data_IF_818545604640
#
_entry.id   IF_818545604640
#
_cell.length_a   1.000
_cell.length_b   1.000
_cell.length_c   1.000
_cell.angle_alpha   90.00
_cell.angle_beta   90.00
_cell.angle_gamma   90.00
#
_symmetry.space_group_name_H-M   'P 1'
#
loop_
_entity.id
_entity.type
_entity.pdbx_description
1 polymer ?
#
# COMPACT_ATOMS: atom_id res chain seq x y z
N UNK A 1 5.52 -39.08 -19.81
CA UNK A 1 5.07 -37.80 -19.19
C UNK A 1 3.76 -37.54 -18.51
N UNK A 2 4.04 -37.91 -17.24
CA UNK A 2 2.78 -37.43 -16.12
C UNK A 2 3.48 -37.77 -14.79
N UNK A 3 3.27 -36.51 -13.99
CA UNK A 3 3.83 -36.69 -12.47
C UNK A 3 4.41 -35.77 -11.95
N UNK A 4 4.32 -34.35 -12.35
CA UNK A 4 5.24 -33.62 -11.33
C UNK A 4 4.02 -32.16 -11.00
N UNK A 5 3.00 -32.25 -11.29
CA UNK A 5 2.25 -30.90 -10.98
C UNK A 5 1.25 -31.16 -9.92
N UNK A 6 1.32 -32.31 -8.87
CA UNK A 6 1.09 -32.39 -7.92
C UNK A 6 1.84 -31.79 -6.13
N UNK A 7 3.33 -31.80 -6.73
CA UNK A 7 4.00 -31.45 -5.19
C UNK A 7 3.77 -29.65 -5.40
N UNK A 8 3.43 -28.77 -6.49
CA UNK A 8 3.09 -27.38 -6.14
C UNK A 8 2.26 -26.98 -5.52
N UNK A 9 1.36 -27.66 -5.33
CA UNK A 9 0.30 -27.38 -4.38
C UNK A 9 0.20 -27.34 -3.12
N UNK A 10 0.88 -28.77 -2.28
CA UNK A 10 0.92 -28.75 -1.59
C UNK A 10 1.73 -27.66 -0.79
N UNK A 11 3.04 -26.76 -1.25
CA UNK A 11 3.73 -26.15 -0.55
C UNK A 11 3.22 -24.80 -0.61
N UNK A 12 1.99 -24.52 -1.83
CA UNK A 12 1.25 -23.15 -1.70
C UNK A 12 0.21 -22.90 -0.19
N UNK A 13 -0.32 -23.93 -0.22
CA UNK A 13 -1.49 -24.21 0.80
C UNK A 13 -0.87 -24.28 2.60
N UNK A 14 0.75 -24.53 2.42
CA UNK A 14 1.29 -24.34 4.09
C UNK A 14 1.93 -23.41 4.27
N UNK A 15 2.23 -22.39 2.91
CA UNK A 15 2.54 -21.15 3.16
C UNK A 15 1.69 -20.23 3.60
N UNK A 16 0.46 -20.20 2.69
CA UNK A 16 -0.40 -19.53 2.80
C UNK A 16 -1.17 -20.13 4.57
N UNK A 17 -1.74 -20.71 4.86
CA UNK A 17 -1.96 -20.80 6.13
C UNK A 17 -1.01 -20.39 7.24
N UNK A 18 0.58 -20.40 6.98
CA UNK A 18 1.68 -19.93 8.10
C UNK A 18 1.22 -18.31 7.87
N UNK A 19 0.82 -17.55 6.80
CA UNK A 19 0.67 -16.05 6.74
C UNK A 19 -0.46 -15.90 7.36
N UNK A 20 -1.38 -16.98 7.88
CA UNK A 20 -2.68 -16.33 8.05
C UNK A 20 -2.69 -16.85 9.30
N UNK A 21 -2.01 -17.41 9.97
CA UNK A 21 -1.83 -18.05 11.20
C UNK A 21 -1.42 -16.99 11.64
N UNK A 22 -0.16 -16.25 11.36
CA UNK A 22 1.21 -15.35 12.10
C UNK A 22 -0.11 -14.26 12.36
N UNK A 23 -0.78 -13.85 11.38
CA UNK A 23 -1.70 -12.74 11.64
C UNK A 23 -2.82 -12.72 12.32
N UNK A 24 -3.24 -13.90 12.25
CA UNK A 24 -4.24 -14.16 13.48
C UNK A 24 -4.00 -14.35 15.11
N UNK A 25 -2.33 -14.66 14.94
CA UNK A 25 -2.24 -14.99 16.14
C UNK A 25 -1.76 -12.96 17.19
N UNK A 26 -1.32 -12.42 15.96
CA UNK A 26 -0.81 -10.73 16.24
C UNK A 26 -2.09 -10.01 16.56
N UNK A 27 -3.34 -10.18 16.06
CA UNK A 27 -5.06 -9.73 16.25
C UNK A 27 -5.34 -10.29 17.57
N UNK A 28 -4.96 -11.52 18.13
CA UNK A 28 -5.65 -11.76 19.57
C UNK A 28 -5.66 -10.77 20.64
N UNK A 29 -4.67 -10.26 20.96
CA UNK A 29 -4.83 -9.28 21.47
C UNK A 29 -5.62 -7.97 21.48
N UNK A 30 -5.31 -7.36 20.20
CA UNK A 30 -6.44 -6.71 19.11
C UNK A 30 -7.67 -6.99 19.73
N UNK A 31 -8.34 -8.04 19.35
CA UNK A 31 -10.24 -8.84 19.34
C UNK A 31 -10.16 -8.65 21.18
N UNK A 32 -9.22 -8.91 21.97
CA UNK A 32 -10.01 -8.89 23.27
C UNK A 32 -9.72 -7.33 23.81
N UNK A 33 -9.99 -6.46 23.28
CA UNK A 33 -9.61 -5.41 23.57
C UNK A 33 -10.88 -4.44 22.94
N UNK A 34 -11.32 -4.80 21.87
CA UNK A 34 -12.06 -4.43 20.59
C UNK A 34 -13.58 -4.70 21.29
N UNK A 35 -13.44 -6.60 21.75
CA UNK A 35 -15.12 -6.52 22.51
C UNK A 35 -15.47 -5.69 23.60
N UNK A 36 -14.61 -4.81 24.22
CA UNK A 36 -14.56 -4.35 25.31
C UNK A 36 -15.10 -3.16 24.91
N UNK A 37 -15.09 -2.59 24.01
CA UNK A 37 -15.44 -1.21 23.15
C UNK A 37 -17.14 -1.64 22.40
N UNK A 38 -17.93 -0.95 23.10
CA UNK A 38 -19.57 -1.13 22.60
C UNK A 38 -19.19 -1.03 21.15
N UNK A 39 -19.06 -2.42 20.21
CA UNK A 39 -19.19 -2.34 19.43
C UNK A 39 -20.52 -1.31 18.76
N UNK A 40 -20.76 -0.17 18.30
CA UNK A 40 -21.51 0.44 17.32
C UNK A 40 -21.62 -0.70 16.14
N UNK A 41 -22.30 -1.60 16.64
CA UNK A 41 -23.38 -1.74 15.45
C UNK A 41 -24.17 -1.09 15.65
N UNK A 42 -24.39 0.26 14.97
CA UNK A 42 -25.02 1.21 14.46
C UNK A 42 -24.98 0.52 12.91
N UNK A 43 -26.49 -0.40 13.29
CA UNK A 43 -27.00 -0.97 11.95
C UNK A 43 -26.92 0.28 10.60
N UNK A 44 -26.44 -0.20 9.75
CA UNK A 44 -26.54 0.92 8.48
C UNK A 44 -27.66 1.28 8.65
N UNK A 45 -28.71 2.52 8.24
CA UNK A 45 -30.27 2.44 8.59
C UNK A 45 -30.23 1.46 7.50
N UNK A 46 -31.29 1.37 7.91
CA UNK A 46 -31.98 0.15 6.85
C UNK A 46 -32.27 0.61 5.49
N UNK A 47 -31.91 -0.16 4.74
CA UNK A 47 -31.90 0.13 2.94
C UNK A 47 -33.11 1.45 2.64
N UNK A 48 -33.41 2.11 3.59
CA UNK A 48 -34.58 3.29 3.44
C UNK A 48 -34.16 4.73 3.60
N UNK A 49 -33.22 4.69 3.93
CA UNK A 49 -32.58 6.02 4.18
C UNK A 49 -31.94 6.24 2.61
N UNK A 50 -31.01 5.95 1.84
CA UNK A 50 -31.05 6.00 0.73
C UNK A 50 -31.88 6.13 -0.57
N UNK A 51 -33.44 4.88 -0.76
CA UNK A 51 -33.58 4.81 -1.57
C UNK A 51 -34.69 5.60 -2.09
N UNK A 52 -35.27 6.59 -1.02
CA UNK A 52 -36.26 7.47 -1.08
C UNK A 52 -35.50 9.20 -1.28
N UNK A 53 -34.43 9.63 -1.39
CA UNK A 53 -33.81 11.11 -1.46
C UNK A 53 -33.62 11.78 -2.91
N UNK A 54 -33.79 10.62 -3.85
CA UNK A 54 -32.98 10.36 -5.20
C UNK A 54 -34.34 10.25 -6.11
N UNK A 55 -34.50 11.23 -7.38
CA UNK A 55 -35.16 10.28 -8.05
C UNK A 55 -34.75 9.64 -8.86
N UNK A 56 -35.32 8.77 -9.52
CA UNK A 56 -34.78 7.40 -10.67
C UNK A 56 -33.81 8.31 -12.03
N UNK A 57 -32.99 7.83 -11.79
CA UNK A 57 -31.80 8.39 -12.81
C UNK A 57 -30.22 9.12 -11.79
N UNK A 58 -30.40 9.29 -10.76
CA UNK A 58 -29.21 9.56 -9.68
C UNK A 58 -28.12 8.36 -9.22
N UNK A 59 -27.88 6.93 -9.89
CA UNK A 59 -27.12 6.38 -8.85
C UNK A 59 -25.82 6.51 -8.95
N UNK A 60 -25.38 7.97 -9.81
CA UNK A 60 -24.31 8.20 -9.03
C UNK A 60 -24.23 9.16 -8.06
N UNK A 61 -24.76 9.89 -7.62
CA UNK A 61 -24.90 10.81 -6.66
C UNK A 61 -25.04 9.75 -5.30
N UNK A 62 -26.18 9.16 -5.21
CA UNK A 62 -26.11 8.41 -4.28
C UNK A 62 -24.86 7.59 -3.79
N UNK A 63 -24.25 6.94 -4.80
CA UNK A 63 -22.88 6.54 -4.43
C UNK A 63 -21.56 7.36 -4.04
N UNK A 64 -21.87 8.50 -4.36
CA UNK A 64 -20.66 9.68 -3.71
C UNK A 64 -21.99 9.96 -2.03
N UNK A 65 -22.84 10.21 -1.68
CA UNK A 65 -22.98 10.30 -0.53
C UNK A 65 -23.10 8.96 0.40
N UNK A 66 -22.97 7.61 -0.19
CA UNK A 66 -22.26 6.63 0.42
C UNK A 66 -20.86 6.59 0.88
N UNK A 67 -19.85 6.88 -0.48
CA UNK A 67 -18.34 7.29 -0.23
C UNK A 67 -18.13 8.17 0.77
N UNK A 68 -18.65 9.65 0.89
CA UNK A 68 -18.40 10.73 2.01
C UNK A 68 -18.64 10.02 3.37
N UNK A 69 -20.01 8.98 3.73
CA UNK A 69 -20.72 8.72 4.37
C UNK A 69 -19.71 7.67 5.74
N UNK A 70 -18.87 6.47 4.22
CA UNK A 70 -17.65 6.08 4.90
C UNK A 70 -16.35 6.67 5.33
N UNK A 71 -15.82 7.82 4.07
CA UNK A 71 -15.14 8.03 5.07
C UNK A 71 -15.65 9.48 6.07
N UNK A 72 -16.71 9.59 6.33
CA UNK A 72 -17.03 10.70 7.86
C UNK A 72 -16.49 9.57 9.21
N UNK A 73 -17.34 8.28 8.78
CA UNK A 73 -17.16 6.98 9.68
C UNK A 73 -15.91 6.87 10.44
N UNK A 74 -14.67 7.38 9.72
CA UNK A 74 -13.44 6.94 9.58
C UNK A 74 -12.70 7.71 10.28
N UNK A 75 -11.46 7.70 11.18
CA UNK A 75 -10.19 8.65 11.15
C UNK A 75 -10.16 9.28 9.96
N UNK A 76 -9.69 10.78 10.49
CA UNK A 76 -9.56 11.67 9.21
C UNK A 76 -8.16 12.27 9.20
N UNK A 77 -7.39 11.04 9.17
CA UNK A 77 -5.43 11.34 9.19
C UNK A 77 -5.05 12.00 7.63
N UNK A 78 -3.56 11.96 7.45
CA UNK A 78 -3.33 12.54 6.06
C UNK A 78 -2.89 10.94 5.52
N UNK A 79 -3.37 10.57 4.56
CA UNK A 79 -2.15 9.52 4.10
C UNK A 79 -1.07 9.43 3.83
N UNK A 80 -0.16 8.73 4.15
CA UNK A 80 1.49 8.48 4.35
C UNK A 80 1.94 8.99 2.82
N UNK A 81 3.12 9.31 2.77
CA UNK A 81 4.02 9.26 1.70
C UNK A 81 4.49 7.71 0.84
N UNK A 82 4.92 6.64 2.02
CA UNK A 82 5.04 5.69 1.24
C UNK A 82 3.95 4.49 2.44
N UNK A 83 3.94 4.55 3.27
CA UNK A 83 3.35 3.86 4.15
C UNK A 83 1.68 3.62 3.28
N UNK A 84 1.32 2.53 2.94
CA UNK A 84 -0.27 2.42 2.62
C UNK A 84 -1.05 2.65 4.03
N UNK A 85 -1.95 3.61 3.79
CA UNK A 85 -2.58 3.90 4.37
C UNK A 85 -3.46 3.34 4.82
N UNK A 86 -4.16 2.62 6.18
CA UNK A 86 -5.45 1.59 6.81
C UNK A 86 -7.06 2.45 6.14
N UNK A 87 -6.62 3.85 6.49
CA UNK A 87 -8.29 4.52 5.75
C UNK A 87 -8.32 3.60 4.29
N UNK A 88 -9.49 3.87 3.77
CA UNK A 88 -10.43 4.21 2.78
C UNK A 88 -10.53 5.52 1.42
N UNK A 89 -9.74 5.37 0.81
CA UNK A 89 -9.50 6.83 -0.37
C UNK A 89 -10.15 6.75 -1.00
N UNK A 90 -10.87 7.72 -1.72
CA UNK A 90 -11.21 7.96 -2.90
C UNK A 90 -10.90 9.45 -3.53
N UNK A 91 -9.87 8.77 -4.39
CA UNK A 91 -8.67 9.82 -4.94
C UNK A 91 -7.68 9.35 -5.98
N UNK A 92 -7.52 10.45 -7.19
CA UNK A 92 -6.44 10.32 -8.31
C UNK A 92 -5.01 10.00 -7.60
N UNK A 93 -4.05 9.34 -7.07
CA UNK A 93 -2.72 9.43 -7.09
C UNK A 93 -1.62 9.42 -8.17
N UNK A 94 -0.70 10.22 -7.79
CA UNK A 94 0.31 10.47 -8.45
C UNK A 94 1.72 10.07 -7.71
N UNK A 95 2.60 9.63 -7.91
CA UNK A 95 3.74 9.26 -6.77
C UNK A 95 4.75 9.16 -7.63
N UNK A 96 6.00 9.89 -7.41
CA UNK A 96 7.09 10.21 -8.38
C UNK A 96 8.50 9.31 -7.20
N UNK A 97 8.98 8.63 -7.81
CA UNK A 97 10.42 8.28 -7.28
C UNK A 97 11.49 8.12 -7.45
N UNK A 98 12.40 8.49 -6.97
CA UNK A 98 14.00 8.42 -7.26
C UNK A 98 15.37 7.84 -6.29
N UNK A 99 15.00 6.37 -6.62
CA UNK A 99 15.65 5.16 -5.88
C UNK A 99 16.99 5.38 -6.42
N UNK A 100 17.87 5.17 -5.31
CA UNK A 100 19.16 4.82 -5.46
C UNK A 100 19.59 3.57 -4.65
N UNK A 101 20.00 2.21 -5.38
CA UNK A 101 20.33 0.94 -4.93
C UNK A 101 21.67 1.38 -4.34
N UNK A 102 22.11 0.52 -2.93
CA UNK A 102 23.17 0.58 -2.25
C UNK A 102 24.14 0.02 -2.93
N UNK A 103 25.35 -0.11 -2.96
CA UNK A 103 26.71 -0.60 -3.30
C UNK A 103 27.61 -1.48 -2.81
N UNK A 104 26.70 -1.75 -1.55
CA UNK A 104 27.36 -2.86 -1.17
C UNK A 104 27.06 -4.36 -1.29
N UNK A 105 27.34 -5.64 -0.66
CA UNK A 105 27.09 -6.72 -1.20
C UNK A 105 25.87 -7.12 -1.20
N UNK A 106 24.66 -6.20 -0.72
CA UNK A 106 23.55 -6.50 -1.09
C UNK A 106 22.97 -5.91 -2.54
N UNK A 107 23.60 -4.49 -2.71
CA UNK A 107 23.04 -3.90 -3.57
C UNK A 107 24.03 -4.21 -5.07
N UNK A 108 22.75 -3.27 -6.17
CA UNK A 108 23.58 -3.39 -7.38
C UNK A 108 23.96 -2.10 -7.81
N UNK A 109 24.13 -0.90 -7.03
CA UNK A 109 24.38 0.48 -7.43
C UNK A 109 23.40 1.19 -8.92
N UNK A 110 22.34 0.81 -9.13
CA UNK A 110 21.53 1.01 -9.90
C UNK A 110 21.13 2.22 -9.72
N UNK A 111 20.24 3.34 -10.16
CA UNK A 111 19.86 4.55 -9.65
C UNK A 111 18.21 4.16 -10.78
N UNK A 112 17.39 4.19 -10.35
CA UNK A 112 15.70 4.01 -10.32
C UNK A 112 14.96 5.02 -10.32
N UNK A 113 14.20 5.85 -11.60
CA UNK A 113 13.21 6.50 -11.40
C UNK A 113 11.85 6.25 -11.91
N UNK A 114 11.03 6.20 -11.01
CA UNK A 114 10.21 5.53 -11.08
C UNK A 114 9.22 6.83 -11.43
N UNK A 115 7.87 6.63 -12.82
CA UNK A 115 6.70 7.59 -13.11
C UNK A 115 5.66 7.00 -13.03
N UNK A 116 4.91 7.98 -11.80
CA UNK A 116 3.81 6.64 -11.26
C UNK A 116 3.77 6.04 -9.73
N UNK A 117 5.29 6.04 -9.62
CA UNK A 117 6.00 5.28 -8.00
C UNK A 117 5.84 3.36 -8.05
N UNK A 118 5.99 3.58 -7.01
CA UNK A 118 6.31 1.62 -7.27
C UNK A 118 4.52 1.15 -7.27
N UNK A 119 3.52 1.91 -6.74
CA UNK A 119 2.03 1.68 -7.54
C UNK A 119 1.57 2.60 -8.51
N UNK A 120 2.13 3.30 -9.27
CA UNK A 120 2.01 4.12 -10.56
C UNK A 120 1.23 5.26 -10.28
N UNK A 121 0.55 5.97 -11.74
CA UNK A 121 -0.27 6.55 -11.50
C UNK A 121 -1.49 5.67 -11.16
N UNK A 122 -2.72 6.06 -10.01
CA UNK A 122 -3.49 5.44 -9.72
C UNK A 122 -4.99 5.86 -9.11
N UNK A 123 -5.62 4.86 -9.19
CA UNK A 123 -7.53 5.63 -8.76
C UNK A 123 -7.47 4.82 -7.34
N UNK A 124 -7.98 5.21 -6.58
CA UNK A 124 -8.27 4.60 -5.66
C UNK A 124 -10.03 4.80 -5.17
N UNK A 125 -10.55 3.90 -5.15
CA UNK A 125 -12.15 3.93 -5.17
C UNK A 125 -13.11 2.98 -4.45
N UNK A 126 -13.86 3.78 -3.54
CA UNK A 126 -14.64 3.24 -2.61
C UNK A 126 -16.23 2.54 -3.22
N UNK A 127 -16.24 1.72 -3.74
CA UNK A 127 -17.16 1.01 -4.37
C UNK A 127 -18.13 0.57 -3.71
N UNK A 128 -18.02 0.07 -2.47
CA UNK A 128 -18.62 0.17 -1.17
C UNK A 128 -19.04 0.43 0.48
N UNK A 129 -19.25 0.40 1.18
CA UNK A 129 -19.02 1.27 2.58
C UNK A 129 -18.11 0.78 3.23
N UNK A 130 -17.31 -0.51 3.04
CA UNK A 130 -16.38 -1.14 3.80
C UNK A 130 -15.33 -1.73 3.02
N UNK A 131 -15.34 -1.57 1.40
CA UNK A 131 -14.37 -1.77 0.70
C UNK A 131 -13.64 -0.77 -0.08
N UNK A 132 -12.77 -0.95 -0.46
CA UNK A 132 -11.65 0.30 -1.86
C UNK A 132 -10.95 -0.88 -2.63
N UNK A 133 -10.72 -0.47 -3.76
CA UNK A 133 -10.42 -1.03 -4.91
C UNK A 133 -9.15 0.02 -5.07
N UNK A 134 -7.59 0.03 -5.58
CA UNK A 134 -7.16 0.37 -6.13
C UNK A 134 -6.48 0.34 -7.47
N UNK A 135 -6.91 0.31 -8.52
CA UNK A 135 -6.36 0.41 -9.94
C UNK A 135 -5.12 1.34 -10.19
N UNK A 136 -3.93 0.44 -11.00
CA UNK A 136 -2.94 1.27 -11.32
C UNK A 136 -2.53 0.99 -13.00
N UNK A 137 -2.34 1.83 -13.70
CA UNK A 137 -0.84 0.65 -14.75
C UNK A 137 0.43 0.68 -14.23
N UNK A 138 1.02 -0.06 -15.34
CA UNK A 138 2.57 -0.52 -14.87
C UNK A 138 2.55 1.14 -14.92
N UNK A 139 4.23 1.53 -13.75
CA UNK A 139 4.83 2.32 -13.63
C UNK A 139 5.89 2.69 -14.82
N UNK A 140 6.23 3.73 -15.34
CA UNK A 140 7.36 3.94 -16.63
C UNK A 140 8.52 4.09 -15.08
N UNK A 141 9.61 3.19 -15.65
CA UNK A 141 10.60 2.99 -14.93
C UNK A 141 12.06 3.73 -15.88
N UNK A 142 13.09 4.23 -15.47
CA UNK A 142 14.09 4.39 -16.00
C UNK A 142 15.34 4.06 -15.04
N UNK A 143 16.03 2.89 -15.71
CA UNK A 143 17.28 2.56 -14.60
C UNK A 143 18.64 2.75 -15.04
N UNK A 144 19.40 3.49 -14.53
CA UNK A 144 21.51 3.90 -14.80
C UNK A 144 21.61 3.19 -13.85
N UNK A 145 23.14 3.04 -13.96
CA UNK A 145 24.41 2.64 -13.21
C UNK A 145 25.53 1.79 -14.08
N UNK A 146 25.76 0.50 -13.08
CA UNK A 146 26.60 0.06 -13.78
C UNK A 146 26.63 -1.24 -14.55
N UNK A 147 25.13 -1.28 -14.07
CA UNK A 147 24.76 -2.91 -15.38
C UNK A 147 23.93 -2.27 -16.10
N UNK A 148 24.40 -0.70 -17.27
CA UNK A 148 23.61 -0.01 -17.74
C UNK A 148 22.49 0.68 -17.59
N UNK A 149 22.37 0.86 -18.98
CA UNK A 149 20.70 1.72 -19.03
C UNK A 149 19.87 0.55 -19.16
N UNK A 150 18.18 0.56 -18.99
CA UNK A 150 17.28 0.83 -19.31
C UNK A 150 15.60 1.27 -19.34
N UNK A 151 15.21 1.54 -19.99
CA UNK A 151 13.45 2.10 -19.63
C UNK A 151 12.63 1.06 -20.15
N UNK A 152 11.52 1.30 -19.68
CA UNK A 152 10.48 0.67 -19.98
C UNK A 152 9.19 0.48 -18.95
N UNK A 153 8.43 -0.22 -18.98
CA UNK A 153 7.00 -0.12 -17.82
C UNK A 153 7.74 -1.64 -16.91
N UNK A 154 7.76 -1.17 -15.54
CA UNK A 154 8.14 -2.05 -14.49
C UNK A 154 6.84 -3.02 -14.18
N UNK A 155 6.98 -3.75 -13.21
CA UNK A 155 6.11 -4.75 -12.48
C UNK A 155 4.86 -4.11 -12.53
N UNK A 156 3.73 -4.45 -12.80
CA UNK A 156 2.67 -4.26 -12.68
C UNK A 156 1.29 -4.29 -11.61
N UNK A 157 1.40 -3.37 -10.23
CA UNK A 157 1.13 -3.37 -9.44
C UNK A 157 -0.76 -3.42 -9.84
N UNK A 158 -1.40 -4.35 -10.20
CA UNK A 158 -2.56 -4.94 -11.23
C UNK A 158 -3.65 -4.40 -9.73
N UNK A 159 -3.83 -4.45 -9.04
CA UNK A 159 -4.82 -4.53 -8.31
C UNK A 159 -4.73 -4.27 -6.76
N UNK A 160 -5.14 -3.68 -5.77
CA UNK A 160 -5.14 -3.77 -4.38
C UNK A 160 -6.42 -3.72 -3.85
N UNK A 161 -6.92 -4.53 -3.04
CA UNK A 161 -8.10 -4.42 -2.11
C UNK A 161 -8.24 -4.54 -0.91
N UNK A 162 -8.80 -3.18 -0.18
CA UNK A 162 -8.84 -3.07 1.11
C UNK A 162 -10.43 -3.76 1.91
N UNK A 163 -10.22 -4.39 3.02
CA UNK A 163 -11.69 -4.15 3.57
C UNK A 163 -11.61 -3.93 4.62
N UNK A 164 -12.29 -2.83 5.26
CA UNK A 164 -12.18 -2.26 6.76
C UNK A 164 -13.34 -3.15 7.54
N UNK A 165 -11.92 -3.84 8.34
CA UNK A 165 -12.25 -4.50 9.46
C UNK A 165 -13.29 -3.98 11.27
N UNK A 166 -12.63 -2.88 11.33
CA UNK A 166 -13.04 -1.89 12.26
C UNK A 166 -12.80 -0.77 12.68
N UNK A 167 -13.58 0.37 13.02
CA UNK A 167 -13.15 2.11 12.76
C UNK A 167 -13.91 2.76 13.70
N UNK A 168 -12.93 3.67 14.07
CA UNK A 168 -14.28 5.29 14.36
C UNK A 168 -13.39 6.55 14.38
N UNK A 169 -14.21 7.00 14.20
CA UNK A 169 -13.67 8.51 13.73
C UNK A 169 -13.29 9.10 15.33
N UNK A 170 -13.16 10.25 15.33
CA UNK A 170 -11.93 11.13 16.31
C UNK A 170 -13.71 11.17 17.91
N UNK A 171 -14.39 10.95 17.33
CA UNK A 171 -15.80 11.14 18.25
C UNK A 171 -15.67 9.15 18.70
N UNK A 172 -15.31 8.93 18.25
CA UNK A 172 -15.89 7.45 18.20
C UNK A 172 -14.64 6.14 18.46
N UNK A 173 -13.49 6.99 18.61
CA UNK A 173 -11.85 7.08 19.45
C UNK A 173 -10.81 6.89 18.33
N UNK A 174 -11.21 7.45 17.19
CA UNK A 174 -9.83 7.62 16.40
C UNK A 174 -9.19 6.24 15.79
N UNK A 175 -9.75 5.20 15.55
CA UNK A 175 -8.88 4.17 15.33
C UNK A 175 -9.48 3.78 13.93
N UNK A 176 -9.09 2.41 13.32
CA UNK A 176 -8.69 2.03 12.65
C UNK A 176 -8.51 0.96 12.31
N UNK A 177 -8.84 -0.57 11.59
CA UNK A 177 -8.10 -1.75 11.43
C UNK A 177 -8.49 -1.97 9.75
N UNK A 178 -7.82 -2.70 9.03
CA UNK A 178 -8.02 -2.62 7.46
C UNK A 178 -7.10 -3.97 7.32
N UNK A 179 -7.75 -4.80 6.41
CA UNK A 179 -7.34 -6.16 5.56
C UNK A 179 -6.91 -5.65 4.18
N UNK A 180 -5.77 -5.70 3.87
CA UNK A 180 -5.27 -5.36 2.02
C UNK A 180 -5.05 -6.69 1.77
N UNK A 181 -5.47 -6.91 0.16
CA UNK A 181 -4.71 -7.66 -0.43
C UNK A 181 -4.29 -6.92 -1.98
N UNK A 182 -2.92 -7.82 -2.51
CA UNK A 182 -2.40 -7.19 -3.24
C UNK A 182 -1.96 -7.84 -4.36
N UNK A 183 -1.96 -7.61 -5.68
CA UNK A 183 -1.33 -8.40 -6.53
C UNK A 183 -0.36 -7.66 -7.74
N UNK A 184 1.20 -8.18 -7.70
CA UNK A 184 1.73 -7.21 -8.79
C UNK A 184 2.46 -8.36 -10.02
N UNK A 185 2.15 -8.15 -10.80
CA UNK A 185 2.35 -9.05 -11.76
C UNK A 185 3.45 -8.29 -12.60
N UNK A 186 4.59 -9.28 -12.81
CA UNK A 186 5.86 -9.42 -13.63
C UNK A 186 5.40 -9.34 -15.13
N UNK A 187 6.19 -8.42 -16.01
CA UNK A 187 5.79 -7.76 -17.11
C UNK A 187 7.05 -8.26 -18.04
N UNK A 188 7.76 -8.82 -17.32
CA UNK A 188 9.10 -9.58 -18.28
C UNK A 188 9.56 -8.73 -19.54
N UNK A 189 9.56 -7.54 -18.63
CA UNK A 189 10.74 -6.37 -19.58
C UNK A 189 12.32 -6.75 -18.79
N UNK A 190 13.01 -5.46 -19.29
CA UNK A 190 14.41 -5.54 -18.78
C UNK A 190 14.60 -6.12 -17.48
N UNK A 191 15.56 -7.08 -16.78
CA UNK A 191 15.60 -7.56 -15.44
C UNK A 191 16.39 -6.16 -14.44
N UNK A 192 16.81 -4.85 -15.53
CA UNK A 192 17.47 -3.87 -14.54
C UNK A 192 16.09 -2.84 -13.88
N UNK A 193 14.77 -3.12 -14.35
CA UNK A 193 13.44 -2.51 -13.86
C UNK A 193 12.31 -3.10 -13.96
N UNK A 194 12.49 -4.42 -13.77
CA UNK A 194 11.30 -5.55 -13.21
C UNK A 194 12.20 -6.67 -12.82
N UNK A 195 11.24 -7.26 -11.89
CA UNK A 195 11.55 -8.36 -10.73
C UNK A 195 11.50 -9.89 -11.64
N UNK A 196 10.71 -9.38 -12.84
CA UNK A 196 10.38 -10.82 -13.18
C UNK A 196 9.59 -11.81 -12.49
N UNK A 197 9.41 -11.28 -11.37
CA UNK A 197 8.28 -12.32 -10.01
C UNK A 197 6.77 -11.60 -10.27
N UNK A 198 6.14 -12.49 -10.19
CA UNK A 198 4.75 -12.17 -9.61
C UNK A 198 4.48 -11.96 -8.55
N UNK A 199 4.02 -11.56 -7.54
CA UNK A 199 3.82 -11.24 -6.23
C UNK A 199 2.12 -11.21 -5.77
N UNK A 200 2.00 -12.03 -4.65
CA UNK A 200 0.66 -11.67 -3.77
C UNK A 200 0.91 -11.03 -2.34
N UNK A 201 0.65 -9.90 -1.58
CA UNK A 201 0.92 -9.09 -0.71
C UNK A 201 -0.25 -9.00 0.17
N UNK A 202 -0.54 -10.12 0.99
CA UNK A 202 -1.61 -10.37 2.15
C UNK A 202 -0.95 -8.89 3.29
N UNK A 203 -1.75 -7.74 3.35
CA UNK A 203 -1.62 -7.18 4.36
C UNK A 203 -2.67 -7.15 5.43
N UNK A 204 -2.46 -7.07 6.75
CA UNK A 204 -3.24 -6.07 7.93
C UNK A 204 -2.39 -4.75 8.22
N UNK A 205 -3.37 -3.83 8.21
CA UNK A 205 -3.02 -2.31 8.61
C UNK A 205 -3.70 -1.88 9.67
N UNK A 206 -3.07 -1.16 10.57
CA UNK A 206 -3.68 -0.46 11.36
C UNK A 206 -3.54 1.12 11.96
N UNK A 207 -4.12 1.53 12.69
CA UNK A 207 -4.00 3.44 12.47
C UNK A 207 -4.77 3.47 14.22
N UNK A 208 -3.99 4.76 14.91
CA UNK A 208 -4.76 4.93 16.01
C UNK A 208 -4.03 6.72 16.05
N UNK A 209 -5.54 7.35 16.59
CA UNK A 209 -4.83 8.92 16.33
C UNK A 209 -5.17 9.70 18.19
N UNK A 210 -4.65 10.72 18.01
CA UNK A 210 -4.53 11.25 19.71
C UNK A 210 -4.77 12.56 19.36
N UNK A 211 -5.83 13.27 18.93
CA UNK A 211 -5.89 14.72 18.91
C UNK A 211 -5.23 15.27 17.05
N UNK A 212 -3.94 15.76 17.42
CA UNK A 212 -3.63 16.18 16.23
C UNK A 212 -2.14 15.20 15.67
N UNK A 213 -2.25 13.90 16.60
CA UNK A 213 -1.20 13.08 16.33
C UNK A 213 -1.59 11.71 15.93
N UNK A 214 -1.21 11.33 15.07
CA UNK A 214 -1.24 9.81 14.63
C UNK A 214 -0.68 8.80 13.65
N UNK A 215 -0.94 7.65 14.06
CA UNK A 215 0.10 6.73 14.34
C UNK A 215 -0.48 5.55 13.14
N UNK A 216 0.11 5.30 11.77
CA UNK A 216 -0.59 4.35 10.70
C UNK A 216 0.52 3.61 10.50
N UNK A 217 0.25 2.28 10.55
CA UNK A 217 1.10 0.69 10.41
C UNK A 217 0.60 -0.09 9.29
N UNK A 218 1.51 -0.95 8.46
CA UNK A 218 1.33 -1.83 8.25
C UNK A 218 2.02 -3.29 8.39
N UNK A 219 1.84 -4.78 8.23
CA UNK A 219 3.12 -5.52 8.49
C UNK A 219 2.19 -6.67 7.10
N UNK A 220 3.01 -6.84 6.58
CA UNK A 220 2.73 -7.62 5.39
C UNK A 220 3.50 -8.61 4.81
N UNK A 221 3.82 -9.87 3.99
CA UNK A 221 4.73 -10.75 3.57
C UNK A 221 4.39 -10.56 1.86
N UNK A 222 5.21 -10.61 1.29
CA UNK A 222 5.26 -10.51 -0.62
C UNK A 222 5.71 -12.34 -0.24
N UNK A 223 4.74 -13.10 -1.67
CA UNK A 223 5.04 -14.16 -1.63
C UNK A 223 5.43 -14.19 -3.16
N UNK A 224 6.46 -14.87 -3.87
CA UNK A 224 6.53 -14.78 -5.34
C UNK A 224 5.02 -16.30 -5.87
N UNK A 225 4.31 -15.86 -6.54
CA UNK A 225 3.44 -17.18 -6.99
C UNK A 225 3.69 -17.17 -8.41
N UNK A 226 4.72 -16.25 -8.79
CA UNK A 226 4.76 -16.90 -10.58
C UNK A 226 6.15 -16.19 -10.81
N UNK A 227 6.78 -16.74 -12.08
CA UNK A 227 7.86 -15.55 -12.56
C UNK A 227 7.65 -15.78 -14.05
N UNK A 228 8.10 -15.14 -14.81
CA UNK A 228 8.64 -14.96 -16.36
C UNK A 228 9.94 -15.68 -15.98
N UNK A 229 9.80 -16.59 -17.44
CA UNK A 229 11.43 -16.67 -17.67
C UNK A 229 12.42 -15.92 -18.38
N UNK A 230 13.41 -15.11 -18.45
CA UNK A 230 13.93 -14.29 -19.24
C UNK A 230 14.77 -14.49 -19.90
N UNK A 231 15.40 -14.63 -21.27
CA UNK A 231 15.95 -15.17 -22.84
C UNK A 231 17.61 -14.57 -21.58
N UNK A 232 18.22 -15.81 -22.02
CA UNK A 232 19.74 -15.06 -21.30
C UNK A 232 19.65 -14.76 -19.77
N UNK A 233 18.72 -14.72 -19.08
CA UNK A 233 18.49 -14.91 -17.30
C UNK A 233 18.03 -16.26 -16.67
N UNK A 234 18.04 -15.94 -15.49
CA UNK A 234 17.60 -16.83 -14.79
C UNK A 234 16.28 -17.92 -14.75
N UNK A 235 16.01 -18.75 -15.06
CA UNK A 235 14.82 -19.48 -14.91
C UNK A 235 13.51 -19.02 -14.19
N UNK A 236 12.51 -19.16 -14.57
CA UNK A 236 11.32 -18.39 -14.04
C UNK A 236 11.54 -19.30 -12.50
N UNK A 237 12.01 -20.59 -12.27
CA UNK A 237 12.14 -21.30 -10.85
C UNK A 237 13.03 -20.68 -10.01
N UNK A 238 14.28 -20.20 -10.68
CA UNK A 238 15.87 -19.55 -10.04
C UNK A 238 14.83 -18.17 -9.40
N UNK A 239 14.12 -17.61 -10.17
CA UNK A 239 13.56 -15.69 -10.04
C UNK A 239 12.82 -16.19 -8.34
N UNK A 240 11.62 -17.09 -8.83
CA UNK A 240 10.56 -17.33 -7.27
C UNK A 240 11.79 -17.72 -6.41
N UNK A 241 12.83 -18.40 -6.36
CA UNK A 241 13.63 -18.48 -5.33
C UNK A 241 14.58 -17.38 -4.55
N UNK A 242 15.11 -17.20 -6.19
CA UNK A 242 15.63 -15.55 -5.51
C UNK A 242 14.86 -14.29 -5.11
N UNK A 243 13.87 -14.52 -5.17
CA UNK A 243 12.97 -13.59 -4.88
C UNK A 243 12.97 -13.40 -3.15
N UNK A 244 12.49 -14.64 -3.02
CA UNK A 244 12.16 -14.83 -1.37
C UNK A 244 10.69 -14.20 -0.60
N UNK A 245 10.49 -14.26 0.40
CA UNK A 245 9.59 -14.26 1.15
C UNK A 245 10.03 -13.16 2.20
N UNK A 246 10.23 -11.88 1.44
CA UNK A 246 10.06 -10.91 2.33
C UNK A 246 9.05 -10.58 3.54
N UNK A 247 8.99 -9.94 4.50
CA UNK A 247 8.31 -9.64 5.71
C UNK A 247 8.47 -8.31 5.82
N UNK A 248 7.50 -7.24 5.09
CA UNK A 248 7.26 -5.68 5.57
C UNK A 248 6.41 -5.42 6.75
N UNK A 249 7.21 -4.41 7.58
CA UNK A 249 6.31 -3.68 8.56
C UNK A 249 6.41 -2.15 8.15
N UNK A 250 5.76 -1.24 8.03
CA UNK A 250 5.79 0.30 8.00
C UNK A 250 5.15 0.60 8.68
N UNK A 251 5.78 1.98 9.31
CA UNK A 251 4.87 2.48 10.12
C UNK A 251 5.07 4.04 9.75
N UNK A 252 4.04 5.26 9.59
CA UNK A 252 4.09 6.30 9.35
C UNK A 252 3.68 6.89 10.95
N UNK A 253 4.31 7.87 11.30
CA UNK A 253 3.84 8.79 12.61
C UNK A 253 3.91 10.04 11.69
N UNK A 254 2.65 10.65 12.21
CA UNK A 254 2.10 12.28 11.44
C UNK A 254 1.18 13.17 12.70
N UNK A 255 1.95 14.61 12.44
CA UNK A 255 0.85 15.94 13.06
C UNK A 255 0.36 15.98 12.36
N UNK A 256 -0.56 16.91 12.61
CA UNK A 256 -1.50 17.48 11.81
C UNK A 256 -0.95 19.39 12.26
N UNK A 257 -0.23 19.72 11.86
CA UNK A 257 0.20 21.20 12.15
C UNK A 257 -0.98 22.23 11.35
N UNK A 258 -1.18 23.55 11.97
CA UNK A 258 -2.09 24.44 11.40
C UNK A 258 -3.34 23.69 10.44
N UNK A 259 -3.71 24.10 9.62
CA UNK A 259 -4.79 24.15 8.48
C UNK A 259 -4.45 22.53 7.53
N UNK A 260 -3.18 23.10 7.03
CA UNK A 260 -2.99 22.46 5.49
C UNK A 260 -1.32 21.32 5.94
N UNK A 261 -0.82 21.47 6.77
CA UNK A 261 0.83 21.23 6.95
C UNK A 261 0.79 19.39 7.85
N UNK A 262 1.02 18.68 7.30
CA UNK A 262 1.45 17.13 7.88
C UNK A 262 3.05 17.01 7.96
N UNK A 263 4.05 17.04 8.30
CA UNK A 263 4.88 16.61 8.99
C UNK A 263 5.03 15.27 9.26
N UNK A 264 5.77 14.40 8.40
CA UNK A 264 5.61 12.81 8.70
C UNK A 264 6.93 12.30 9.39
N UNK A 265 7.03 11.32 9.83
CA UNK A 265 7.93 10.79 9.77
C UNK A 265 7.65 9.23 9.20
N UNK A 266 8.21 8.43 8.32
CA UNK A 266 7.88 6.94 8.69
C UNK A 266 9.34 6.21 8.65
N UNK A 267 9.22 4.65 9.27
CA UNK A 267 10.23 3.78 9.37
C UNK A 267 9.45 2.96 8.80
N UNK A 268 10.16 2.56 7.74
CA UNK A 268 10.01 1.26 6.59
C UNK A 268 10.94 0.34 6.55
N UNK A 269 10.60 -1.69 7.50
CA UNK A 269 11.36 -2.12 7.72
C UNK A 269 10.78 -3.50 7.03
N UNK A 270 11.95 -4.39 6.18
CA UNK A 270 12.25 -5.08 5.48
C UNK A 270 13.28 -6.53 5.79
N UNK A 271 12.66 -7.42 6.30
CA UNK A 271 13.44 -8.62 6.64
C UNK A 271 13.07 -9.27 5.41
N UNK A 272 14.30 -10.48 5.14
CA UNK A 272 14.03 -11.55 4.03
C UNK A 272 14.77 -13.16 4.72
N UNK A 273 13.59 -13.98 4.81
CA UNK A 273 13.68 -14.98 5.91
C UNK A 273 14.14 -16.07 4.75
N UNK A 274 14.22 -15.79 3.64
CA UNK A 274 14.70 -16.80 2.32
C UNK A 274 15.37 -15.92 1.21
N UNK A 275 15.50 -16.47 0.35
CA UNK A 275 15.68 -16.30 -1.08
C UNK A 275 17.43 -15.52 -1.39
N UNK A 276 17.72 -14.81 -2.46
CA UNK A 276 19.07 -14.03 -2.06
C UNK A 276 19.65 -12.98 -0.90
N UNK A 277 18.30 -12.39 -0.44
CA UNK A 277 18.53 -11.84 0.33
C UNK A 277 18.41 -12.26 2.02
N UNK A 278 18.20 -13.79 2.11
CA UNK A 278 18.30 -14.44 3.52
C UNK A 278 18.94 -13.66 4.53
N UNK A 279 18.27 -13.65 5.26
CA UNK A 279 18.79 -12.90 6.49
C UNK A 279 19.52 -11.58 6.77
N UNK A 280 18.86 -10.68 5.79
CA UNK A 280 19.14 -9.41 5.40
C UNK A 280 17.74 -8.47 5.93
N UNK A 281 18.68 -8.03 6.86
CA UNK A 281 17.02 -6.63 7.35
C UNK A 281 17.56 -5.62 6.78
N UNK A 282 16.80 -4.55 6.77
CA UNK A 282 16.72 -3.70 6.31
C UNK A 282 15.77 -2.24 7.07
N UNK A 283 15.95 -1.25 7.48
CA UNK A 283 14.98 0.03 8.02
C UNK A 283 15.64 0.97 7.15
N UNK A 284 14.60 1.39 6.44
CA UNK A 284 14.69 2.75 6.05
C UNK A 284 13.91 4.42 6.52
N UNK A 285 14.39 5.58 6.74
CA UNK A 285 13.78 6.33 7.76
C UNK A 285 13.15 7.54 6.77
N UNK A 286 12.01 8.30 6.32
CA UNK A 286 11.97 8.79 5.83
C UNK A 286 10.75 10.06 6.08
N UNK A 287 11.61 10.92 6.39
CA UNK A 287 11.49 12.42 7.00
C UNK A 287 10.44 12.82 5.84
N UNK A 288 8.93 13.38 6.09
CA UNK A 288 8.59 13.93 4.74
C UNK A 288 7.70 15.14 5.90
N UNK A 289 6.64 15.80 4.33
CA UNK A 289 5.86 16.79 4.94
C UNK A 289 4.60 16.57 3.61
N UNK A 290 3.41 16.53 4.12
CA UNK A 290 2.41 16.63 2.95
C UNK A 290 1.93 18.24 3.59
N UNK A 291 0.94 18.43 2.12
CA UNK A 291 0.39 19.94 2.16
C UNK A 291 -1.03 19.60 1.16
N UNK A 292 -1.92 19.90 2.28
CA UNK A 292 -3.10 19.86 2.19
C UNK A 292 -4.17 19.69 2.70
N UNK A 293 -5.81 19.50 2.43
CA UNK A 293 -6.15 18.91 1.75
C UNK A 293 -6.86 20.69 1.05
N UNK A 294 -6.39 21.02 0.37
CA UNK A 294 -6.45 22.35 -0.53
C UNK A 294 -7.80 22.48 -1.96
N UNK A 295 -8.98 22.90 -1.25
CA UNK A 295 -9.87 22.84 -2.22
C UNK A 295 -9.98 23.54 -3.55
N UNK A 296 -10.30 22.65 -4.75
CA UNK A 296 -9.90 23.00 -5.59
C UNK A 296 -11.36 23.04 -6.79
N UNK A 297 -12.44 22.66 -6.09
CA UNK A 297 -14.19 22.31 -6.52
C UNK A 297 -14.63 21.81 -5.86
N UNK A 298 -16.05 21.46 -6.21
CA UNK A 298 -16.60 20.47 -5.20
C UNK A 298 -17.50 19.86 -6.35
N UNK A 299 -17.75 18.10 -6.16
CA UNK A 299 -18.45 17.15 -6.86
C UNK A 299 -19.75 17.47 -6.67
N UNK A 300 -20.50 17.62 -5.28
CA UNK A 300 -21.59 17.80 -4.85
C UNK A 300 -21.28 19.38 -3.62
N UNK A 301 -22.35 19.80 -3.25
CA UNK A 301 -22.43 21.63 -2.42
C UNK A 301 -21.98 21.24 -0.99
N UNK A 302 -21.89 19.71 -0.67
CA UNK A 302 -21.44 19.65 1.21
C UNK A 302 -19.70 18.67 0.51
N UNK A 303 -19.26 18.56 -0.80
CA UNK A 303 -17.99 17.20 -0.74
C UNK A 303 -16.57 18.32 -1.54
N UNK A 304 -15.68 19.04 -1.06
CA UNK A 304 -14.47 19.58 -1.91
C UNK A 304 -14.12 18.37 -2.47
N UNK A 305 -13.64 18.94 -3.73
CA UNK A 305 -12.69 18.24 -4.11
C UNK A 305 -11.11 18.90 -3.99
N UNK A 306 -10.40 18.08 -3.24
CA UNK A 306 -8.84 18.80 -2.72
C UNK A 306 -8.16 18.30 -3.53
N UNK A 307 -6.93 19.09 -3.73
CA UNK A 307 -5.97 18.76 -4.18
C UNK A 307 -4.20 18.66 -2.67
N UNK A 308 -3.93 17.49 -2.87
CA UNK A 308 -2.97 17.36 -1.66
C UNK A 308 -1.66 17.17 -2.61
N UNK A 309 -0.35 17.78 -1.85
CA UNK A 309 1.15 17.67 -2.20
C UNK A 309 1.97 16.91 -1.56
N UNK A 310 2.82 16.35 -1.45
CA UNK A 310 4.00 15.83 -0.93
C UNK A 310 5.30 15.60 -0.81
N UNK A 311 6.54 15.37 -0.56
CA UNK A 311 7.66 15.09 -0.53
C UNK A 311 8.27 14.64 0.77
N UNK A 312 9.01 13.62 0.59
CA UNK A 312 10.32 13.04 1.28
C UNK A 312 11.09 12.10 0.76
N UNK A 313 12.50 12.32 2.12
CA UNK A 313 13.79 11.64 1.66
C UNK A 313 13.85 10.35 2.25
N UNK A 314 13.80 8.98 1.95
CA UNK A 314 13.65 8.28 2.46
C UNK A 314 15.45 7.17 2.48
N UNK A 315 15.99 7.08 3.69
CA UNK A 315 17.34 6.77 4.23
C UNK A 315 17.26 5.70 4.32
N UNK A 316 18.45 4.59 4.02
CA UNK A 316 18.25 3.27 4.82
C UNK A 316 19.45 3.82 5.88
N UNK A 317 19.08 3.58 7.14
CA UNK A 317 20.20 3.51 8.44
C UNK A 317 20.42 1.79 8.83
N UNK A 318 20.49 0.56 8.09
CA UNK A 318 21.10 -0.34 8.16
C UNK A 318 22.57 -0.26 6.89
N UNK A 319 23.29 -1.51 7.94
CA UNK A 319 24.58 -1.30 7.04
C UNK A 319 24.13 -2.58 5.89
N UNK A 320 25.40 -2.39 4.59
CA UNK A 320 24.78 -2.96 2.76
C UNK A 320 23.15 -2.81 2.63
N UNK A 321 22.71 -1.67 2.97
CA UNK A 321 21.13 -1.97 2.17
C UNK A 321 20.85 -2.50 0.48
N UNK A 322 20.12 -3.05 0.57
CA UNK A 322 19.58 -3.14 -1.17
C UNK A 322 18.86 -1.53 -1.63
N UNK A 323 18.07 -0.64 -0.51
CA UNK A 323 17.98 0.16 -1.20
C UNK A 323 18.72 1.43 -0.14
N UNK A 324 19.89 2.32 -0.81
CA UNK A 324 20.03 3.24 -0.35
C UNK A 324 19.51 4.48 0.33
N UNK A 325 18.69 4.91 -0.80
CA UNK A 325 18.16 6.16 -0.70
C UNK A 325 16.94 6.16 -1.37
N UNK A 326 15.84 7.01 -1.18
CA UNK A 326 14.92 7.78 -2.40
C UNK A 326 14.01 8.96 -2.61
N UNK A 327 14.17 9.76 -2.88
CA UNK A 327 13.26 10.69 -3.27
C UNK A 327 12.15 10.07 -3.52
N UNK A 328 10.95 10.96 -2.86
CA UNK A 328 9.42 10.44 -2.93
C UNK A 328 8.40 11.76 -3.01
N UNK A 329 7.98 11.83 -4.11
CA UNK A 329 6.85 13.20 -4.26
C UNK A 329 5.83 12.42 -4.60
N UNK A 330 4.54 12.99 -4.17
CA UNK A 330 3.11 12.96 -4.45
C UNK A 330 1.99 13.73 -4.79
N UNK A 331 1.43 13.84 -5.73
CA UNK A 331 0.19 14.51 -6.04
C UNK A 331 -1.12 13.80 -6.13
N UNK A 332 -1.79 13.99 -5.18
CA UNK A 332 -3.46 14.13 -4.89
C UNK A 332 -4.17 14.41 -5.06
N UNK A 333 -5.57 14.06 -5.87
CA UNK A 333 -6.73 15.13 -5.83
C UNK A 333 -7.75 13.83 -5.08
N UNK A 334 -8.07 14.39 -3.89
CA UNK A 334 -9.40 13.56 -3.62
C UNK A 334 -10.74 13.74 -4.29
N UNK A 335 -12.01 13.49 -4.30
CA UNK A 335 -12.94 13.43 -4.86
C UNK A 335 -14.56 12.49 -4.25
#
# INVERSE_FOLDING_TARGET
>A
MRYHALTCIGSFNTRLLGAVAAAATLLAPVYAHAQSAPMLTKALPADGYYANSYPPGAPFRSWLDMVSASQAAQPNWMTPLVTVTPRLEQEFRYDQYDQKNGTGSQGNGQRLISYGGPGGARVELIPSYDWEVILAPPPYVTASGPKGMAAGFGDWPAFLVKYRLAYGNAEHGDYIVTAFFQMTDALGTDGKISTNVTTAQPTIAFGKGWGDFDIQSTVSVQIPVEALNVPGGPSAQTNIRNFGDPILWNTAFQYHLFKYFWPELEVNYEHWSNGEHVGLTQVLLTPGLILGRFPIGYDTPTRPINLIIGAGYQIAVTANPVTQNNFVGTFRITF
#
